data_IF_488931713796
#
_entry.id   IF_488931713796
#
_cell.length_a   1.000
_cell.length_b   1.000
_cell.length_c   1.000
_cell.angle_alpha   90.00
_cell.angle_beta   90.00
_cell.angle_gamma   90.00
#
_symmetry.space_group_name_H-M   'P 1'
#
loop_
_entity.id
_entity.type
_entity.pdbx_description
1 polymer ?
#
# COMPACT_ATOMS: atom_id res chain seq x y z
N UNK A 1 -30.78 -30.51 8.58
CA UNK A 1 -29.95 -29.91 9.52
C UNK A 1 -28.41 -29.49 9.15
N UNK A 2 -27.51 -28.86 9.46
CA UNK A 2 -26.84 -28.50 8.46
C UNK A 2 -25.13 -29.80 8.78
N UNK A 3 -24.63 -30.03 7.24
CA UNK A 3 -23.38 -31.03 7.69
C UNK A 3 -22.57 -30.62 6.48
N UNK A 4 -21.54 -29.53 6.82
CA UNK A 4 -20.42 -29.64 6.12
C UNK A 4 -18.82 -29.63 7.42
N UNK A 5 -18.37 -30.54 7.71
CA UNK A 5 -17.46 -30.89 6.95
C UNK A 5 -16.08 -30.05 6.36
N UNK A 6 -15.26 -29.89 7.24
CA UNK A 6 -14.85 -28.69 7.37
C UNK A 6 -12.98 -30.12 6.85
N UNK A 7 -12.93 -30.37 5.60
CA UNK A 7 -11.80 -30.88 4.60
C UNK A 7 -10.80 -29.71 4.96
N UNK A 8 -9.41 -30.65 5.06
CA UNK A 8 -8.30 -29.77 5.10
C UNK A 8 -7.94 -30.00 3.28
N UNK A 9 -6.91 -28.68 2.95
CA UNK A 9 -6.27 -28.72 1.84
C UNK A 9 -4.90 -28.38 2.33
N UNK A 10 -4.00 -29.70 2.18
CA UNK A 10 -2.98 -29.73 1.71
C UNK A 10 -2.59 -29.17 0.17
N UNK A 11 -1.69 -27.87 0.26
CA UNK A 11 -0.79 -27.76 -0.87
C UNK A 11 0.85 -27.63 -0.72
N UNK A 12 1.32 -29.16 -1.14
CA UNK A 12 2.46 -29.65 -0.88
C UNK A 12 3.02 -29.52 -2.41
N UNK A 13 3.79 -28.72 -3.25
CA UNK A 13 4.59 -29.22 -3.84
C UNK A 13 5.93 -28.00 -4.24
N UNK A 14 7.22 -27.37 -3.60
CA UNK A 14 8.41 -27.64 -3.63
C UNK A 14 8.82 -27.56 -5.12
N UNK A 15 9.46 -26.76 -4.81
CA UNK A 15 10.69 -26.10 -6.25
C UNK A 15 12.00 -26.24 -5.42
N UNK A 16 12.92 -27.08 -5.29
CA UNK A 16 14.31 -26.78 -4.37
C UNK A 16 14.70 -25.88 -5.61
N UNK A 17 15.67 -24.77 -4.87
CA UNK A 17 16.43 -24.28 -5.69
C UNK A 17 16.81 -22.25 -5.01
N UNK A 18 17.50 -22.57 -3.52
CA UNK A 18 18.60 -21.37 -3.34
C UNK A 18 17.98 -20.17 -3.88
N UNK A 19 16.99 -19.31 -3.58
CA UNK A 19 17.04 -17.80 -3.07
C UNK A 19 15.57 -17.91 -2.18
N UNK A 20 16.25 -17.05 -0.93
CA UNK A 20 15.54 -16.79 0.37
C UNK A 20 14.59 -15.48 -0.54
N UNK A 21 13.94 -15.76 -1.45
CA UNK A 21 12.71 -14.71 -1.70
C UNK A 21 12.01 -14.98 -0.29
N UNK A 22 11.96 -14.05 0.70
CA UNK A 22 11.36 -13.19 1.30
C UNK A 22 9.76 -12.79 0.49
N UNK A 23 9.17 -13.74 -0.03
CA UNK A 23 7.97 -13.44 -0.79
C UNK A 23 6.99 -13.08 1.10
N UNK A 24 6.87 -11.56 1.06
CA UNK A 24 5.95 -10.97 1.97
C UNK A 24 4.68 -11.74 1.20
N UNK A 25 4.11 -12.72 1.27
CA UNK A 25 3.08 -13.32 1.26
C UNK A 25 2.41 -12.49 2.83
N UNK A 26 1.70 -11.24 2.94
CA UNK A 26 0.77 -10.89 3.65
C UNK A 26 -0.18 -11.88 3.50
N UNK A 27 0.12 -12.56 4.83
CA UNK A 27 -1.13 -13.36 5.15
C UNK A 27 -2.20 -12.26 5.98
N UNK A 28 -3.49 -11.72 5.87
CA UNK A 28 -4.00 -11.16 5.95
C UNK A 28 -5.63 -10.53 5.09
N UNK A 29 -5.13 -9.96 4.12
CA UNK A 29 -6.23 -9.68 3.37
C UNK A 29 -6.52 -10.40 2.66
N UNK A 30 -7.49 -10.94 2.58
CA UNK A 30 -8.40 -11.73 2.25
C UNK A 30 -9.76 -10.78 0.75
N UNK A 31 -8.83 -10.47 -0.24
CA UNK A 31 -9.16 -9.15 -0.99
C UNK A 31 -10.78 -10.08 -1.68
N UNK A 32 -11.46 -9.25 -1.50
CA UNK A 32 -12.61 -9.65 -2.14
C UNK A 32 -12.64 -10.09 -3.18
N UNK A 33 -13.44 -11.02 -3.93
CA UNK A 33 -13.12 -11.80 -5.42
C UNK A 33 -13.37 -10.90 -6.68
N UNK A 34 -13.72 -9.46 -6.32
CA UNK A 34 -14.46 -8.08 -7.29
C UNK A 34 -12.94 -7.43 -7.09
N UNK A 35 -12.41 -7.33 -6.26
CA UNK A 35 -10.82 -6.69 -6.22
C UNK A 35 -10.47 -6.72 -7.18
N UNK A 36 -9.69 -5.83 -8.34
CA UNK A 36 -8.99 -5.99 -9.51
C UNK A 36 -7.75 -4.90 -9.89
N UNK A 37 -7.97 -3.88 -8.54
CA UNK A 37 -6.50 -2.95 -8.31
C UNK A 37 -6.32 -3.08 -6.88
N UNK A 38 -4.85 -3.54 -6.76
CA UNK A 38 -4.32 -3.68 -5.08
C UNK A 38 -3.58 -2.39 -4.94
N UNK A 39 -3.28 -1.78 -4.17
CA UNK A 39 -2.10 -0.81 -3.82
C UNK A 39 -1.79 -1.34 -2.69
N UNK A 40 -0.03 -1.33 -2.70
CA UNK A 40 0.27 -1.40 -1.15
C UNK A 40 1.36 -0.21 -1.00
N UNK A 41 1.46 0.15 0.15
CA UNK A 41 2.12 1.46 1.03
C UNK A 41 3.21 1.18 1.86
N UNK A 42 4.13 0.80 1.39
CA UNK A 42 5.64 0.25 2.35
C UNK A 42 6.31 1.23 2.86
N UNK A 43 6.97 1.27 3.71
CA UNK A 43 8.14 1.21 5.13
C UNK A 43 9.57 0.74 3.90
N UNK A 44 9.48 -0.48 3.74
CA UNK A 44 10.65 -0.92 3.27
C UNK A 44 10.59 -0.77 1.39
N UNK A 45 11.56 -0.79 1.01
CA UNK A 45 12.18 -0.53 -0.32
C UNK A 45 12.03 -2.04 -0.95
N UNK A 46 11.51 -2.84 -0.39
CA UNK A 46 11.59 -4.15 -1.12
C UNK A 46 10.74 -3.94 -2.70
N UNK A 47 11.19 -3.48 -3.62
CA UNK A 47 9.88 -3.15 -4.87
C UNK A 47 9.65 -4.43 -5.42
N UNK A 48 8.57 -5.16 -5.09
CA UNK A 48 8.29 -6.35 -6.24
C UNK A 48 7.24 -5.91 -7.19
N UNK A 49 7.41 -6.21 -8.33
CA UNK A 49 7.04 -5.84 -9.37
C UNK A 49 5.83 -6.49 -9.68
N UNK A 50 4.79 -6.35 -10.99
CA UNK A 50 3.97 -6.43 -11.42
C UNK A 50 3.74 -8.15 -11.23
N UNK A 51 3.07 -8.64 -10.56
CA UNK A 51 2.67 -10.14 -10.30
C UNK A 51 1.43 -10.36 -11.36
N UNK A 52 1.34 -10.44 -12.54
CA UNK A 52 0.23 -11.01 -13.23
C UNK A 52 -0.17 -12.75 -12.38
N UNK A 53 -1.21 -12.72 -12.07
CA UNK A 53 -2.01 -14.01 -11.54
C UNK A 53 -3.49 -14.48 -12.69
N UNK A 54 -2.67 -15.23 -13.02
CA UNK A 54 -3.83 -15.98 -14.11
C UNK A 54 -4.96 -16.14 -13.70
N UNK A 55 -6.34 -16.05 -14.78
CA UNK A 55 -7.66 -16.06 -14.89
C UNK A 55 -8.49 -14.75 -14.68
N UNK A 56 -7.76 -13.65 -14.73
CA UNK A 56 -8.49 -12.06 -14.60
C UNK A 56 -7.33 -11.42 -14.19
N UNK A 57 -7.80 -9.92 -15.09
CA UNK A 57 -6.57 -8.62 -14.80
C UNK A 57 -6.67 -8.18 -13.86
N UNK A 58 -5.69 -8.85 -12.84
CA UNK A 58 -5.45 -8.06 -11.63
C UNK A 58 -4.40 -7.13 -11.17
N UNK A 59 -4.18 -5.99 -11.32
CA UNK A 59 -3.34 -5.23 -10.63
C UNK A 59 -2.79 -4.96 -9.84
N UNK A 60 -1.21 -5.72 -9.27
CA UNK A 60 -0.85 -5.65 -7.70
C UNK A 60 0.30 -4.00 -7.99
N UNK A 61 0.08 -3.18 -7.05
CA UNK A 61 1.24 -2.36 -7.15
C UNK A 61 1.59 -2.20 -5.98
N UNK A 62 3.38 -2.15 -4.97
CA UNK A 62 3.71 -1.86 -4.08
C UNK A 62 4.66 -0.98 -4.79
N UNK A 63 4.58 0.11 -3.66
CA UNK A 63 5.61 1.69 -3.69
C UNK A 63 6.11 1.78 -2.39
N UNK A 64 7.20 2.13 -2.18
CA UNK A 64 7.26 3.25 -0.77
C UNK A 64 6.28 4.21 -0.92
N UNK A 65 6.79 5.12 0.59
CA UNK A 65 6.26 6.08 1.39
C UNK A 65 6.88 7.37 0.35
N UNK A 66 6.68 8.46 0.13
CA UNK A 66 7.58 9.49 -0.53
C UNK A 66 8.44 10.23 0.41
N UNK A 67 9.54 11.36 -0.08
CA UNK A 67 10.55 11.60 0.52
C UNK A 67 9.82 12.11 1.78
N UNK A 68 10.90 11.77 2.93
CA UNK A 68 10.39 12.39 3.96
C UNK A 68 11.80 13.10 5.08
N UNK A 69 11.33 13.28 6.11
CA UNK A 69 12.72 13.60 7.01
C UNK A 69 13.60 12.42 7.54
N UNK A 70 14.18 13.11 8.04
CA UNK A 70 15.57 11.98 8.66
C UNK A 70 14.61 10.88 9.85
N UNK A 71 15.04 9.65 10.35
CA UNK A 71 14.04 8.89 11.60
C UNK A 71 15.29 9.02 12.31
N UNK A 72 16.12 9.15 12.33
CA UNK A 72 16.94 9.24 13.26
C UNK A 72 18.43 9.73 12.29
N UNK A 73 19.04 10.79 13.14
CA UNK A 73 20.03 12.14 12.93
C UNK A 73 21.83 10.49 13.99
N UNK A 74 22.73 10.76 13.12
CA UNK A 74 24.20 10.34 13.83
C UNK A 74 24.35 11.51 14.89
N UNK A 75 24.90 10.89 15.92
CA UNK A 75 25.18 11.26 16.93
C UNK A 75 26.26 12.50 17.31
N UNK A 76 26.84 12.98 16.45
CA UNK A 76 27.18 14.27 16.02
C UNK A 76 26.85 15.11 14.59
N UNK A 77 25.56 14.87 14.73
CA UNK A 77 24.26 15.52 13.65
C UNK A 77 24.53 17.32 14.31
N UNK A 78 24.76 18.40 13.38
CA UNK A 78 24.72 19.54 13.35
C UNK A 78 23.10 20.16 13.40
N UNK A 79 22.44 18.74 12.91
CA UNK A 79 20.76 19.03 12.54
C UNK A 79 20.37 18.29 12.99
N UNK A 80 19.46 19.51 14.21
CA UNK A 80 18.01 18.72 15.34
C UNK A 80 17.24 18.70 14.14
N UNK A 81 16.43 17.83 15.61
CA UNK A 81 14.55 17.68 15.06
C UNK A 81 14.02 18.89 14.83
N UNK A 82 13.93 19.97 15.70
CA UNK A 82 13.52 20.98 15.90
C UNK A 82 13.56 21.68 14.58
N UNK A 83 14.84 21.51 13.26
CA UNK A 83 14.94 22.26 11.73
C UNK A 83 14.08 21.87 11.07
N UNK A 84 13.26 19.98 11.26
CA UNK A 84 12.45 19.33 10.20
C UNK A 84 10.79 20.18 10.55
N UNK A 85 9.87 21.11 9.89
CA UNK A 85 8.70 21.32 10.44
C UNK A 85 7.92 20.32 11.04
N UNK A 86 7.87 19.13 10.43
CA UNK A 86 7.48 18.05 10.48
C UNK A 86 7.83 17.24 11.75
N UNK A 87 8.79 17.38 12.32
CA UNK A 87 10.10 16.40 13.30
C UNK A 87 10.87 15.36 12.47
N UNK A 88 10.89 14.29 12.79
CA UNK A 88 11.63 13.38 12.39
C UNK A 88 10.58 12.12 11.63
N UNK A 89 11.71 11.88 10.85
CA UNK A 89 10.63 10.03 10.10
C UNK A 89 8.78 10.52 9.50
N UNK A 90 9.09 11.60 9.20
CA UNK A 90 7.47 12.02 8.84
C UNK A 90 7.36 12.70 7.27
N UNK A 91 6.64 12.48 6.59
CA UNK A 91 6.48 12.84 5.24
C UNK A 91 6.05 14.14 4.92
N UNK A 92 7.66 14.50 3.69
CA UNK A 92 7.32 16.06 3.15
C UNK A 92 6.59 16.15 2.66
N UNK A 93 6.36 17.62 2.48
CA UNK A 93 5.01 18.46 1.77
C UNK A 93 5.83 18.04 -0.47
N UNK A 94 6.87 17.69 -0.19
CA UNK A 94 7.84 16.72 -1.30
C UNK A 94 7.05 15.92 -1.86
N UNK A 95 6.99 15.13 -0.58
CA UNK A 95 6.89 13.18 -0.41
C UNK A 95 5.00 13.54 -1.21
N UNK A 96 4.58 14.40 -0.54
CA UNK A 96 3.14 14.66 -0.84
C UNK A 96 2.95 14.83 -2.34
N UNK A 97 3.84 15.79 -3.08
CA UNK A 97 3.71 16.14 -4.71
C UNK A 97 4.21 14.81 -5.16
N UNK A 98 5.06 13.91 -4.95
CA UNK A 98 5.48 13.10 -5.43
C UNK A 98 4.61 11.53 -5.63
N UNK A 99 3.78 11.89 -4.46
CA UNK A 99 2.67 10.14 -4.59
C UNK A 99 1.35 11.05 -5.33
N UNK A 100 0.72 12.54 -5.53
CA UNK A 100 -0.22 12.57 -6.19
C UNK A 100 0.17 12.83 -7.51
N UNK A 101 1.54 12.94 -7.75
CA UNK A 101 1.82 12.88 -9.27
C UNK A 101 1.73 11.42 -9.76
N UNK A 102 2.03 10.35 -8.72
CA UNK A 102 2.14 9.05 -8.80
C UNK A 102 0.90 8.55 -9.39
N UNK A 103 -0.19 8.68 -8.51
CA UNK A 103 -1.50 8.79 -8.45
C UNK A 103 -2.23 9.35 -9.95
N UNK A 104 -1.48 10.60 -10.22
CA UNK A 104 -2.26 11.00 -11.80
C UNK A 104 -1.86 10.47 -12.74
N UNK A 105 -0.12 9.88 -12.87
CA UNK A 105 0.66 8.70 -13.72
C UNK A 105 -0.26 7.45 -13.71
N UNK A 106 -0.56 7.05 -12.45
CA UNK A 106 -1.44 5.82 -12.28
C UNK A 106 -2.67 5.43 -13.13
N UNK A 107 -3.64 6.52 -13.00
CA UNK A 107 -5.07 7.00 -13.27
C UNK A 107 -4.56 7.15 -15.25
N UNK A 108 -3.75 7.78 -15.72
CA UNK A 108 -3.40 8.07 -17.05
C UNK A 108 -3.12 6.48 -17.61
N UNK A 109 -2.11 5.76 -17.18
CA UNK A 109 -2.04 4.21 -17.30
C UNK A 109 -2.79 3.58 -17.57
N UNK A 110 -3.68 3.82 -16.63
CA UNK A 110 -4.82 2.32 -16.30
C UNK A 110 -5.98 3.12 -16.48
N UNK A 111 -5.96 3.77 -17.39
CA UNK A 111 -7.56 4.36 -17.64
C UNK A 111 -8.40 3.56 -18.26
N UNK A 112 -8.00 2.42 -19.14
CA UNK A 112 -8.84 1.33 -19.73
C UNK A 112 -9.21 0.27 -18.43
N UNK A 113 -8.51 0.48 -17.44
CA UNK A 113 -8.82 -0.77 -16.65
C UNK A 113 -9.71 -0.16 -15.44
N UNK A 114 -9.12 0.82 -14.33
CA UNK A 114 -9.69 1.74 -13.79
C UNK A 114 -10.99 2.76 -14.28
N UNK A 115 -12.13 2.55 -13.47
CA UNK A 115 -12.72 2.96 -13.74
C UNK A 115 -12.86 4.52 -13.34
N UNK A 116 -13.40 5.84 -13.85
CA UNK A 116 -12.94 7.26 -13.65
C UNK A 116 -13.38 7.58 -12.76
N UNK A 117 -14.47 7.20 -11.93
CA UNK A 117 -14.51 7.40 -10.43
C UNK A 117 -14.35 6.41 -9.80
N UNK A 118 -13.74 6.53 -8.14
CA UNK A 118 -13.53 5.44 -6.98
C UNK A 118 -14.87 4.10 -7.21
N UNK A 119 -14.92 3.00 -7.10
CA UNK A 119 -15.70 1.82 -6.60
C UNK A 119 -14.63 1.28 -5.57
N UNK A 120 -15.54 0.81 -4.26
CA UNK A 120 -14.82 0.06 -3.29
C UNK A 120 -14.53 -1.51 -3.65
N UNK A 121 -15.64 -1.60 -4.65
CA UNK A 121 -15.53 -3.37 -5.12
C UNK A 121 -14.57 -3.55 -5.70
N UNK A 122 -13.85 -2.70 -6.66
CA UNK A 122 -12.96 -2.83 -7.54
C UNK A 122 -11.31 -2.60 -6.79
N UNK A 123 -11.45 -1.52 -6.40
CA UNK A 123 -9.65 -1.09 -5.68
C UNK A 123 -10.27 -1.08 -4.02
N UNK A 124 -8.54 -1.64 -4.18
CA UNK A 124 -8.03 -1.69 -2.70
C UNK A 124 -6.76 -1.43 -2.34
N UNK A 125 -6.71 -0.37 -1.15
CA UNK A 125 -5.18 0.13 -0.31
C UNK A 125 -5.23 -0.13 0.87
N UNK A 126 -4.19 -0.95 0.79
CA UNK A 126 -3.75 -1.04 2.41
C UNK A 126 -2.14 -0.06 2.52
N UNK A 127 -1.29 0.05 3.28
CA UNK A 127 -0.64 1.20 3.89
C UNK A 127 -0.26 0.15 5.23
N UNK A 128 1.46 0.17 5.23
CA UNK A 128 1.83 0.05 6.70
C UNK A 128 0.96 0.98 8.08
N UNK A 129 1.35 1.09 9.56
CA UNK A 129 1.18 1.27 10.34
C UNK A 129 2.10 2.59 10.52
N UNK A 130 2.67 3.34 9.54
CA UNK A 130 3.17 4.84 9.94
C UNK A 130 2.35 5.89 9.50
N UNK A 131 2.28 7.33 9.86
CA UNK A 131 1.83 8.27 9.44
C UNK A 131 2.56 8.41 8.08
N UNK A 132 3.65 8.72 7.77
CA UNK A 132 4.55 8.85 6.65
C UNK A 132 3.13 7.77 5.05
N UNK A 133 3.07 6.78 5.52
CA UNK A 133 2.58 5.61 4.31
C UNK A 133 0.99 5.57 4.55
N UNK A 134 0.41 6.51 5.38
CA UNK A 134 -0.81 6.13 5.61
C UNK A 134 -0.89 7.68 4.90
N UNK A 135 -0.13 8.52 4.89
CA UNK A 135 0.02 10.16 4.01
C UNK A 135 0.15 10.20 2.84
N UNK A 136 1.40 8.76 2.71
CA UNK A 136 1.19 8.98 1.05
C UNK A 136 0.45 7.96 0.65
N UNK A 137 -0.28 7.21 0.95
CA UNK A 137 -1.45 6.51 0.18
C UNK A 137 -2.36 7.66 0.23
N UNK A 138 -2.64 8.71 1.14
CA UNK A 138 -4.17 9.32 0.62
C UNK A 138 -3.78 10.97 0.01
N UNK A 139 -2.59 11.09 -0.35
CA UNK A 139 -1.41 11.86 -1.28
C UNK A 139 -2.00 11.26 -2.81
N UNK A 140 -1.45 9.62 -2.85
CA UNK A 140 -1.21 8.81 -4.11
C UNK A 140 -3.01 9.23 -4.39
N UNK A 141 -4.03 8.43 -3.58
CA UNK A 141 -5.45 8.67 -3.83
C UNK A 141 -6.09 9.97 -4.37
N UNK A 142 -5.37 11.01 -3.76
CA UNK A 142 -6.00 12.28 -4.17
C UNK A 142 -5.73 12.98 -5.56
N UNK A 143 -4.42 12.02 -6.30
CA UNK A 143 -4.46 12.11 -7.50
C UNK A 143 -4.65 10.71 -8.96
N UNK A 144 -5.34 10.02 -7.84
CA UNK A 144 -5.88 8.65 -8.46
C UNK A 144 -7.16 8.80 -9.22
N UNK A 145 -7.95 9.43 -7.81
CA UNK A 145 -9.57 9.44 -7.85
C UNK A 145 -9.84 10.75 -7.57
N UNK A 146 -9.65 11.72 -7.93
CA UNK A 146 -10.22 12.89 -7.55
C UNK A 146 -11.96 13.08 -8.22
N UNK A 147 -12.67 13.48 -7.35
CA UNK A 147 -14.19 12.98 -7.32
C UNK A 147 -14.88 13.88 -8.72
N UNK A 148 -15.58 13.45 -9.26
CA UNK A 148 -16.49 13.50 -10.60
C UNK A 148 -17.87 13.41 -10.38
N UNK A 149 -18.76 14.78 -11.07
CA UNK A 149 -20.31 14.75 -10.80
C UNK A 149 -20.71 14.18 -9.44
N UNK A 150 -21.61 12.46 -9.22
CA UNK A 150 -21.77 12.72 -8.00
C UNK A 150 -21.48 12.04 -7.03
N UNK A 151 -19.89 11.89 -7.49
CA UNK A 151 -18.67 12.14 -6.34
C UNK A 151 -18.45 13.01 -5.45
N UNK A 152 -18.79 14.11 -6.09
CA UNK A 152 -18.15 15.61 -5.62
C UNK A 152 -19.23 15.88 -4.23
N UNK A 153 -18.93 15.85 -3.10
CA UNK A 153 -19.85 16.03 -1.75
C UNK A 153 -19.55 17.50 -1.63
N UNK A 154 -18.27 18.44 -2.41
CA UNK A 154 -18.04 19.60 -1.74
C UNK A 154 -17.28 19.97 -2.94
N UNK A 155 -18.09 21.14 -3.71
CA UNK A 155 -17.65 22.06 -5.04
C UNK A 155 -16.03 22.53 -4.94
N UNK A 156 -16.17 22.88 -3.74
CA UNK A 156 -14.66 23.87 -3.01
C UNK A 156 -13.45 22.98 -2.81
N UNK A 157 -13.54 21.64 -3.09
CA UNK A 157 -12.75 20.74 -2.24
C UNK A 157 -13.11 19.55 -3.18
N UNK A 158 -12.38 19.49 -4.23
CA UNK A 158 -11.81 18.70 -5.25
C UNK A 158 -11.28 17.22 -4.50
N UNK A 159 -11.43 17.01 -3.81
CA UNK A 159 -10.91 15.54 -2.65
C UNK A 159 -12.08 14.43 -2.08
N UNK A 160 -12.06 13.49 -2.18
CA UNK A 160 -13.01 12.55 -1.34
C UNK A 160 -12.21 11.87 -0.70
N UNK A 161 -12.70 11.24 0.85
CA UNK A 161 -12.38 10.14 1.69
C UNK A 161 -12.79 8.96 0.46
N UNK A 162 -11.32 8.30 0.40
CA UNK A 162 -10.98 6.78 0.63
C UNK A 162 -10.54 6.07 1.71
N UNK A 163 -10.84 4.89 1.60
CA UNK A 163 -10.45 3.89 3.16
C UNK A 163 -9.02 3.52 2.57
N UNK A 164 -7.93 4.16 3.49
CA UNK A 164 -6.77 3.03 3.79
C UNK A 164 -6.53 2.13 5.22
N UNK A 165 -6.30 1.32 4.34
CA UNK A 165 -6.55 -0.34 5.50
C UNK A 165 -4.83 0.40 5.66
N UNK A 166 -5.10 -0.27 7.52
CA UNK A 166 -3.60 -0.58 7.43
C UNK A 166 -3.43 -1.98 8.23
N UNK A 167 -2.43 -2.63 8.24
CA UNK A 167 -2.08 -4.19 8.79
C UNK A 167 -1.05 -3.77 10.04
N UNK A 168 -1.41 -3.58 11.02
CA UNK A 168 -0.21 -3.59 11.94
C UNK A 168 0.32 -5.06 11.82
N UNK A 169 1.71 -5.02 10.92
CA UNK A 169 2.86 -5.99 10.68
C UNK A 169 3.07 -6.53 12.24
N UNK A 170 2.29 -7.50 12.77
CA UNK A 170 2.86 -7.99 13.87
C UNK A 170 4.11 -9.14 13.07
N UNK A 171 5.20 -8.47 13.22
CA UNK A 171 6.46 -9.21 13.19
C UNK A 171 6.45 -10.25 14.43
N UNK A 172 6.25 -11.68 13.99
CA UNK A 172 6.56 -12.88 15.07
C UNK A 172 8.17 -12.36 14.90
N UNK A 173 8.57 -12.05 15.59
CA UNK A 173 9.90 -11.93 15.75
C UNK A 173 9.91 -13.51 16.06
N UNK A 174 10.45 -14.38 14.48
CA UNK A 174 11.28 -15.89 14.46
C UNK A 174 12.11 -15.55 15.47
N UNK A 175 12.16 -15.54 16.56
CA UNK A 175 13.37 -15.90 17.82
C UNK A 175 14.06 -17.22 17.15
N UNK A 176 15.39 -17.40 17.41
CA UNK A 176 15.93 -18.33 16.75
C UNK A 176 15.42 -19.31 18.55
N UNK A 177 15.58 -20.57 17.83
CA UNK A 177 15.35 -21.37 19.23
C UNK A 177 15.93 -21.42 20.33
N UNK A 178 15.58 -20.45 21.59
CA UNK A 178 16.65 -21.20 22.45
C UNK A 178 17.63 -22.37 22.81
N UNK A 179 18.52 -22.61 22.37
CA UNK A 179 19.70 -23.50 22.67
C UNK A 179 19.33 -24.18 24.02
#
# INVERSE_FOLDING_TARGET
MKRVVTRSFKCLCQSNKTTSVIGLIFRGAECPNSVRFLVQVSRSALTSWLINVLGGRIIRLVFRHGDRTPIVNFPTDLHKESEWPQGFGQLTQTGMKQLFELGQYMKKRYSDFLNSTYNRQEFYIQSTDYDRTIMSAQSYLSGLFPPTSSQIWNPELLWQPIPVVFEILTIIHCLPPKR
#
